data_IF_125028279991
#
_entry.id   IF_125028279991
#
_cell.length_a   1.000
_cell.length_b   1.000
_cell.length_c   1.000
_cell.angle_alpha   90.00
_cell.angle_beta   90.00
_cell.angle_gamma   90.00
#
_symmetry.space_group_name_H-M   'P 1'
#
loop_
_entity.id
_entity.type
_entity.pdbx_description
1 polymer ?
#
# COMPACT_ATOMS: atom_id res chain seq x y z
N UNK A 1 -11.97 -29.08 -1.86
CA UNK A 1 -13.32 -28.91 -1.69
C UNK A 1 -14.20 -29.27 -2.59
N UNK A 2 -15.59 -29.05 -2.93
CA UNK A 2 -16.44 -29.45 -3.51
C UNK A 2 -16.75 -27.97 -4.25
N UNK A 3 -17.08 -27.98 -5.50
CA UNK A 3 -17.71 -26.83 -6.30
C UNK A 3 -19.04 -26.17 -5.72
N UNK A 4 -19.79 -26.93 -5.02
CA UNK A 4 -20.94 -26.44 -4.37
C UNK A 4 -20.59 -25.23 -3.35
N UNK A 5 -19.78 -25.92 -2.15
CA UNK A 5 -19.18 -25.40 -1.07
C UNK A 5 -18.32 -24.18 -1.61
N UNK A 6 -17.43 -24.23 -2.60
CA UNK A 6 -16.44 -22.87 -2.65
C UNK A 6 -17.88 -22.25 -3.87
N UNK A 7 -18.69 -22.62 -4.21
CA UNK A 7 -19.65 -21.93 -4.75
C UNK A 7 -20.48 -20.86 -3.73
N UNK A 8 -21.05 -21.30 -2.98
CA UNK A 8 -21.69 -20.88 -1.45
C UNK A 8 -21.02 -19.59 -0.84
N UNK A 9 -19.34 -20.46 -1.09
CA UNK A 9 -18.64 -19.28 -0.07
C UNK A 9 -18.30 -18.11 -1.04
N UNK A 10 -18.33 -18.37 -2.48
CA UNK A 10 -17.89 -17.38 -2.81
C UNK A 10 -19.65 -16.13 -3.32
N UNK A 11 -20.72 -17.12 -2.99
CA UNK A 11 -21.61 -15.84 -2.92
C UNK A 11 -21.51 -15.50 -1.66
N UNK A 12 -21.86 -15.71 -0.46
CA UNK A 12 -21.55 -15.04 0.41
C UNK A 12 -20.42 -14.29 0.78
N UNK A 13 -19.47 -13.52 0.04
CA UNK A 13 -18.45 -13.17 -0.17
C UNK A 13 -19.24 -11.99 -1.26
N UNK A 14 -19.52 -12.22 -1.86
CA UNK A 14 -19.92 -11.62 -2.98
C UNK A 14 -21.23 -10.36 -2.11
N UNK A 15 -22.26 -11.07 -1.15
CA UNK A 15 -23.11 -10.50 -0.44
C UNK A 15 -22.52 -9.44 0.14
N UNK A 16 -21.78 -10.17 0.58
CA UNK A 16 -20.82 -9.23 2.03
C UNK A 16 -20.02 -7.91 1.50
N UNK A 17 -19.69 -8.33 -0.30
CA UNK A 17 -19.38 -6.80 -0.72
C UNK A 17 -19.77 -5.59 -0.65
N UNK A 18 -19.51 -4.71 -0.56
CA UNK A 18 -19.78 -3.15 -0.38
C UNK A 18 -20.38 -2.69 -1.76
N UNK A 19 -21.25 -1.89 -1.47
CA UNK A 19 -22.25 -1.66 -2.81
C UNK A 19 -21.17 -0.59 -3.84
N UNK A 20 -21.16 -0.86 -4.76
CA UNK A 20 -20.01 -0.08 -5.93
C UNK A 20 -18.73 -1.29 -5.84
N UNK A 21 -18.35 -1.60 -5.11
CA UNK A 21 -17.05 -2.39 -5.48
C UNK A 21 -16.52 -2.59 -7.38
N UNK A 22 -15.47 -1.82 -7.56
CA UNK A 22 -15.21 -2.15 -8.71
C UNK A 22 -13.74 -3.09 -8.77
N UNK A 23 -14.08 -4.30 -9.79
CA UNK A 23 -13.24 -5.62 -9.73
C UNK A 23 -12.58 -5.24 -11.46
N UNK A 24 -11.31 -5.68 -11.59
CA UNK A 24 -10.88 -5.42 -12.87
C UNK A 24 -10.65 -7.04 -13.22
N UNK A 25 -10.65 -7.22 -14.22
CA UNK A 25 -10.41 -8.39 -15.10
C UNK A 25 -9.08 -8.54 -15.67
N UNK A 26 -8.20 -9.65 -15.62
CA UNK A 26 -6.93 -10.14 -15.36
C UNK A 26 -6.25 -9.86 -17.41
N UNK A 27 -6.69 -10.25 -17.76
CA UNK A 27 -6.53 -9.93 -18.91
C UNK A 27 -6.38 -8.67 -19.65
N UNK A 28 -7.69 -8.25 -19.94
CA UNK A 28 -8.29 -7.36 -20.31
C UNK A 28 -8.36 -5.80 -19.35
N UNK A 29 -8.14 -6.09 -18.61
CA UNK A 29 -7.53 -4.79 -17.40
C UNK A 29 -9.13 -3.80 -18.04
N UNK A 30 -10.55 -4.48 -17.91
CA UNK A 30 -11.95 -3.50 -17.73
C UNK A 30 -12.19 -3.79 -16.45
N UNK A 31 -12.67 -2.72 -15.99
CA UNK A 31 -13.26 -2.11 -14.53
C UNK A 31 -15.00 -2.85 -14.67
N UNK A 32 -15.42 -3.08 -14.05
CA UNK A 32 -16.88 -3.50 -14.03
C UNK A 32 -17.34 -3.94 -12.42
N UNK A 33 -18.41 -3.41 -12.04
CA UNK A 33 -18.66 -4.03 -10.79
C UNK A 33 -20.08 -5.18 -10.72
N UNK A 34 -19.93 -5.91 -9.61
CA UNK A 34 -21.28 -6.62 -9.10
C UNK A 34 -22.19 -6.00 -8.67
N UNK A 35 -23.20 -6.29 -9.87
CA UNK A 35 -24.57 -5.61 -9.17
C UNK A 35 -25.50 -6.84 -9.01
N UNK A 36 -25.35 -7.94 -8.86
CA UNK A 36 -26.44 -9.01 -8.49
C UNK A 36 -25.77 -10.24 -8.28
N UNK A 37 -25.47 -10.70 -7.00
CA UNK A 37 -25.32 -12.20 -7.09
C UNK A 37 -26.05 -13.34 -6.77
N UNK A 38 -26.35 -14.45 -7.72
CA UNK A 38 -27.37 -15.35 -7.32
C UNK A 38 -27.27 -16.82 -7.80
N UNK A 39 -28.05 -17.73 -6.92
CA UNK A 39 -27.22 -19.43 -7.20
C UNK A 39 -27.17 -19.64 -8.32
N UNK A 40 -27.60 -19.36 -9.25
CA UNK A 40 -27.51 -19.62 -10.69
C UNK A 40 -26.19 -18.95 -11.71
N UNK A 41 -25.87 -17.65 -11.16
CA UNK A 41 -25.49 -16.70 -11.85
C UNK A 41 -25.32 -15.29 -11.36
N UNK A 42 -24.17 -14.84 -11.92
CA UNK A 42 -23.18 -13.37 -11.21
C UNK A 42 -23.57 -11.86 -12.35
N UNK A 43 -24.13 -11.01 -12.05
CA UNK A 43 -24.55 -10.13 -12.99
C UNK A 43 -23.62 -8.99 -12.44
N UNK A 44 -22.88 -8.98 -13.69
CA UNK A 44 -21.85 -7.79 -13.36
C UNK A 44 -22.05 -7.03 -14.39
N UNK A 45 -21.51 -4.97 -13.99
CA UNK A 45 -21.50 -4.46 -15.23
C UNK A 45 -20.11 -3.54 -15.69
N UNK A 46 -20.18 -3.50 -16.49
CA UNK A 46 -18.67 -2.79 -16.92
C UNK A 46 -19.06 -1.40 -17.16
N UNK A 47 -18.14 -0.53 -16.66
CA UNK A 47 -18.06 0.71 -16.41
C UNK A 47 -17.57 1.49 -18.19
N UNK A 48 -16.60 1.15 -18.55
CA UNK A 48 -16.25 1.88 -20.11
C UNK A 48 -16.98 1.26 -21.00
N UNK A 49 -17.55 0.93 -20.90
CA UNK A 49 -18.57 0.23 -21.73
C UNK A 49 -20.34 0.39 -21.81
N UNK A 50 -20.62 0.78 -20.37
CA UNK A 50 -22.34 0.74 -20.21
C UNK A 50 -23.16 -0.59 -20.62
N UNK A 51 -22.10 -1.46 -20.02
CA UNK A 51 -22.56 -2.99 -20.58
C UNK A 51 -22.68 -3.87 -19.52
N UNK A 52 -23.86 -4.47 -19.92
CA UNK A 52 -24.06 -5.37 -18.05
C UNK A 52 -24.07 -6.97 -18.88
N UNK A 53 -23.70 -7.65 -17.91
CA UNK A 53 -23.53 -9.12 -18.63
C UNK A 53 -23.37 -10.01 -17.53
N UNK A 54 -24.46 -11.57 -17.39
CA UNK A 54 -24.56 -12.36 -16.67
C UNK A 54 -23.66 -13.31 -16.73
N UNK A 55 -22.90 -13.49 -15.81
CA UNK A 55 -21.46 -14.63 -15.59
C UNK A 55 -22.16 -15.80 -15.22
N UNK A 56 -22.15 -17.25 -15.95
CA UNK A 56 -23.58 -18.35 -15.57
C UNK A 56 -22.49 -19.43 -14.42
N UNK A 57 -23.37 -19.64 -13.85
CA UNK A 57 -22.47 -20.86 -12.57
C UNK A 57 -21.65 -21.84 -13.47
N UNK A 58 -22.70 -22.69 -14.81
CA UNK A 58 -21.52 -23.32 -14.91
C UNK A 58 -20.16 -22.93 -15.67
N UNK A 59 -20.08 -21.48 -16.12
CA UNK A 59 -18.50 -21.52 -16.35
C UNK A 59 -17.38 -21.06 -15.57
N UNK A 60 -18.35 -21.21 -13.96
CA UNK A 60 -17.60 -20.80 -12.83
C UNK A 60 -16.95 -22.10 -12.70
N UNK A 61 -18.22 -23.09 -12.60
CA UNK A 61 -17.71 -24.50 -12.34
C UNK A 61 -16.64 -25.13 -13.44
N UNK A 62 -16.98 -24.93 -14.55
CA UNK A 62 -15.81 -25.05 -15.53
C UNK A 62 -14.39 -24.59 -15.20
N UNK A 63 -14.19 -23.63 -14.83
CA UNK A 63 -13.69 -23.10 -14.15
C UNK A 63 -12.37 -23.76 -12.90
N UNK A 64 -13.35 -23.61 -12.22
CA UNK A 64 -13.01 -24.52 -11.08
C UNK A 64 -12.41 -25.76 -11.10
N UNK A 65 -12.96 -26.58 -12.20
CA UNK A 65 -12.37 -27.71 -12.07
C UNK A 65 -11.13 -27.41 -12.83
N UNK A 66 -10.90 -26.73 -13.73
CA UNK A 66 -9.73 -26.48 -14.30
C UNK A 66 -9.07 -26.24 -13.67
N UNK A 67 -8.84 -25.25 -12.77
CA UNK A 67 -7.80 -25.00 -11.56
C UNK A 67 -7.21 -26.34 -10.26
N UNK A 68 -8.65 -26.74 -10.61
CA UNK A 68 -8.27 -27.80 -9.02
C UNK A 68 -6.90 -29.00 -10.44
N UNK A 69 -7.27 -28.87 -11.44
CA UNK A 69 -6.58 -29.68 -12.40
C UNK A 69 -5.38 -29.70 -12.46
N UNK A 70 -4.83 -28.41 -12.11
CA UNK A 70 -3.46 -27.78 -12.31
C UNK A 70 -3.06 -27.70 -11.23
N UNK A 71 -1.51 -28.00 -10.86
CA UNK A 71 -0.92 -28.22 -9.51
C UNK A 71 -0.56 -26.75 -9.58
N UNK A 72 0.31 -26.45 -10.88
CA UNK A 72 1.05 -25.08 -10.74
C UNK A 72 -0.18 -23.85 -11.05
N UNK A 73 -1.54 -23.86 -11.26
CA UNK A 73 -2.37 -23.03 -11.66
C UNK A 73 -2.66 -23.12 -12.57
N UNK A 74 -3.96 -22.49 -12.99
CA UNK A 74 -4.67 -22.35 -14.70
C UNK A 74 -4.10 -20.95 -15.28
N UNK A 75 -3.06 -21.87 -16.42
CA UNK A 75 -2.78 -20.36 -17.48
C UNK A 75 -4.04 -19.69 -18.34
N UNK A 76 -4.14 -18.18 -17.38
CA UNK A 76 -5.41 -17.24 -17.74
C UNK A 76 -5.39 -16.78 -19.65
N UNK A 77 -4.15 -17.18 -19.95
CA UNK A 77 -4.19 -17.00 -21.36
C UNK A 77 -5.05 -17.97 -22.79
N UNK A 78 -5.40 -19.01 -22.04
CA UNK A 78 -6.26 -20.16 -22.38
C UNK A 78 -7.62 -19.78 -22.04
N UNK A 79 -8.04 -18.92 -21.66
CA UNK A 79 -9.68 -18.16 -21.30
C UNK A 79 -9.96 -18.13 -22.70
N UNK A 80 -11.31 -18.33 -22.98
CA UNK A 80 -11.93 -17.76 -24.00
C UNK A 80 -11.86 -16.41 -24.33
N UNK A 81 -11.99 -15.35 -25.27
CA UNK A 81 -12.30 -13.70 -24.71
C UNK A 81 -13.33 -13.32 -24.40
N UNK A 82 -14.30 -14.16 -24.08
CA UNK A 82 -15.61 -13.36 -23.01
C UNK A 82 -15.06 -13.85 -21.59
N UNK A 83 -14.05 -14.91 -21.01
CA UNK A 83 -14.51 -15.34 -19.93
C UNK A 83 -13.54 -14.95 -19.10
N UNK A 84 -12.75 -13.75 -19.09
CA UNK A 84 -11.73 -12.94 -18.73
C UNK A 84 -12.27 -12.50 -16.93
N UNK A 85 -13.60 -12.08 -16.76
CA UNK A 85 -14.17 -11.57 -15.99
C UNK A 85 -14.45 -12.78 -14.40
N UNK A 86 -14.18 -14.18 -15.01
CA UNK A 86 -14.66 -14.85 -14.56
C UNK A 86 -13.71 -15.41 -12.97
N UNK A 87 -11.94 -15.24 -13.37
CA UNK A 87 -10.94 -15.26 -13.06
C UNK A 87 -10.87 -14.50 -11.97
N UNK A 88 -11.49 -12.82 -11.85
CA UNK A 88 -11.93 -11.73 -11.31
C UNK A 88 -13.09 -12.03 -10.31
N UNK A 89 -13.69 -12.47 -10.71
CA UNK A 89 -14.85 -12.59 -9.54
C UNK A 89 -14.50 -14.04 -8.53
N UNK A 90 -13.96 -14.65 -9.17
CA UNK A 90 -12.78 -15.87 -8.20
C UNK A 90 -12.05 -15.75 -7.09
N UNK A 91 -11.41 -14.38 -7.58
CA UNK A 91 -10.85 -13.69 -6.34
C UNK A 91 -10.94 -13.09 -5.56
N UNK A 92 -12.64 -13.11 -5.50
CA UNK A 92 -12.80 -12.67 -4.27
C UNK A 92 -13.46 -13.76 -2.94
N UNK A 93 -13.37 -15.01 -3.62
CA UNK A 93 -13.38 -16.39 -2.64
C UNK A 93 -11.79 -16.11 -2.31
N UNK A 94 -11.71 -15.91 -0.76
CA UNK A 94 -10.89 -16.42 0.33
C UNK A 94 -9.51 -17.61 -0.09
N UNK A 95 -9.52 -18.05 -1.06
CA UNK A 95 -8.92 -19.56 -1.35
C UNK A 95 -8.20 -19.55 -3.02
N UNK A 96 -8.77 -18.43 -3.61
CA UNK A 96 -8.92 -17.99 -5.50
C UNK A 96 -7.91 -17.25 -5.34
N UNK A 97 -6.78 -17.31 -5.90
CA UNK A 97 -6.20 -15.95 -6.37
C UNK A 97 -5.41 -15.76 -7.98
N UNK A 98 -5.89 -14.47 -8.15
CA UNK A 98 -5.18 -14.42 -9.60
C UNK A 98 -3.81 -13.91 -9.52
N UNK A 99 -2.82 -14.16 -10.31
CA UNK A 99 -1.47 -13.69 -10.59
C UNK A 99 -1.19 -13.13 -11.93
N UNK A 100 -1.63 -11.85 -12.01
CA UNK A 100 -1.64 -10.98 -13.47
C UNK A 100 -0.24 -10.95 -14.14
N UNK A 101 0.75 -11.10 -13.20
CA UNK A 101 2.20 -10.86 -14.00
C UNK A 101 2.83 -12.09 -14.27
N UNK A 102 2.10 -13.25 -14.03
CA UNK A 102 2.16 -15.21 -13.99
C UNK A 102 1.21 -15.38 -15.46
N UNK A 103 0.13 -14.36 -15.27
CA UNK A 103 -1.43 -15.01 -16.25
C UNK A 103 -1.73 -15.87 -15.94
N UNK A 104 -2.15 -16.57 -13.90
CA UNK A 104 -2.42 -17.54 -13.48
C UNK A 104 -2.98 -17.97 -12.84
N UNK A 105 -4.48 -18.31 -12.70
CA UNK A 105 -5.54 -19.08 -11.23
C UNK A 105 -4.87 -19.49 -10.20
N UNK A 106 -4.80 -19.46 -8.78
CA UNK A 106 -4.22 -20.50 -8.34
C UNK A 106 -5.26 -21.05 -7.45
N UNK A 107 -5.35 -22.32 -6.51
CA UNK A 107 -6.50 -22.22 -5.45
C UNK A 107 -5.53 -22.93 -4.13
N UNK A 108 -5.48 -22.28 -2.93
CA UNK A 108 -4.52 -22.16 -2.07
C UNK A 108 -5.55 -23.24 -0.99
N UNK A 109 -4.76 -23.98 0.04
CA UNK A 109 -5.02 -24.39 1.14
C UNK A 109 -5.51 -23.58 2.38
N UNK A 110 -4.77 -22.47 1.96
CA UNK A 110 -4.75 -21.91 3.75
C UNK A 110 -5.58 -21.17 3.14
N UNK A 111 -6.38 -19.92 3.73
CA UNK A 111 -7.27 -18.34 3.61
C UNK A 111 -6.13 -17.67 2.84
N UNK A 112 -6.51 -16.94 1.79
CA UNK A 112 -5.50 -15.90 1.73
C UNK A 112 -5.97 -14.65 1.58
N UNK A 113 -5.04 -13.50 2.07
CA UNK A 113 -6.23 -12.36 1.84
C UNK A 113 -6.99 -11.85 0.50
N UNK A 114 -7.84 -11.67 0.75
CA UNK A 114 -8.98 -11.78 -0.51
C UNK A 114 -8.02 -10.07 -1.24
N UNK A 115 -8.04 -10.48 -2.62
CA UNK A 115 -7.81 -9.79 -3.54
C UNK A 115 -8.82 -8.53 -3.54
N UNK A 116 -9.38 -8.22 -2.42
CA UNK A 116 -10.79 -6.98 -2.85
C UNK A 116 -9.40 -6.24 -2.85
N UNK A 117 -9.39 -5.07 -4.10
CA UNK A 117 -8.90 -3.71 -4.08
C UNK A 117 -10.26 -2.78 -2.97
N UNK A 118 -9.86 -2.67 -2.20
CA UNK A 118 -10.17 -1.75 -1.17
C UNK A 118 -11.19 -0.67 -0.98
N UNK A 119 -12.24 -1.15 -1.25
CA UNK A 119 -13.63 -0.63 -1.11
C UNK A 119 -13.49 1.10 -1.06
N UNK A 120 -13.55 2.50 -1.90
CA UNK A 120 -12.94 3.39 -1.55
C UNK A 120 -14.08 3.86 -0.34
N UNK A 121 -14.26 3.53 0.63
CA UNK A 121 -14.59 3.97 1.45
C UNK A 121 -14.15 5.19 1.38
N UNK A 122 -14.68 6.34 0.72
CA UNK A 122 -14.58 7.89 0.89
C UNK A 122 -15.06 7.58 2.43
N UNK A 123 -13.93 7.96 3.63
CA UNK A 123 -14.07 7.92 4.85
C UNK A 123 -14.60 8.82 4.68
N UNK A 124 -15.94 9.58 4.98
CA UNK A 124 -16.52 11.02 5.37
C UNK A 124 -15.74 11.61 6.23
N UNK A 125 -15.68 13.14 5.72
CA UNK A 125 -14.80 13.70 7.01
C UNK A 125 -15.22 13.55 8.31
N UNK A 126 -16.19 12.84 8.99
CA UNK A 126 -16.72 12.60 10.22
C UNK A 126 -15.74 11.46 10.71
N UNK A 127 -15.30 10.70 9.59
CA UNK A 127 -14.93 9.46 10.22
C UNK A 127 -13.08 9.88 10.41
N UNK A 128 -12.47 10.97 10.05
CA UNK A 128 -11.41 11.29 10.08
C UNK A 128 -10.60 11.66 11.91
N UNK A 129 -9.64 10.77 12.15
CA UNK A 129 -9.54 11.19 14.01
C UNK A 129 -7.95 11.49 13.73
N UNK A 130 -7.91 12.81 14.59
CA UNK A 130 -6.25 13.03 14.68
C UNK A 130 -5.57 11.92 15.31
N UNK A 131 -4.59 11.27 15.00
CA UNK A 131 -3.71 10.29 15.54
C UNK A 131 -2.82 10.46 17.02
N UNK A 132 -3.46 10.69 18.03
CA UNK A 132 -3.04 10.77 19.18
C UNK A 132 -1.31 9.82 19.37
N UNK A 133 -0.39 10.81 19.79
CA UNK A 133 1.03 10.44 20.10
C UNK A 133 1.74 9.99 18.96
N UNK A 134 0.91 10.37 17.25
CA UNK A 134 1.95 10.14 15.55
C UNK A 134 2.71 11.14 15.19
N UNK A 135 4.27 11.42 16.00
CA UNK A 135 4.92 12.25 15.66
C UNK A 135 5.08 12.73 14.00
N UNK A 136 5.23 11.79 13.36
CA UNK A 136 5.03 12.19 11.79
C UNK A 136 4.06 12.95 11.61
N UNK A 137 2.84 12.62 12.41
CA UNK A 137 1.85 13.58 11.62
C UNK A 137 2.01 14.74 12.31
N UNK A 138 2.33 14.91 12.97
CA UNK A 138 2.49 16.62 14.11
C UNK A 138 3.42 17.42 13.54
N UNK A 139 4.91 16.87 12.80
CA UNK A 139 5.56 17.26 12.41
C UNK A 139 5.08 17.07 10.53
N UNK A 140 4.78 16.58 10.35
CA UNK A 140 4.15 16.98 8.69
C UNK A 140 3.29 18.28 8.74
N UNK A 141 2.31 18.26 9.84
CA UNK A 141 1.07 19.87 9.79
C UNK A 141 2.09 21.12 9.57
N UNK A 142 3.15 20.91 10.75
CA UNK A 142 4.07 21.89 10.69
C UNK A 142 4.67 22.12 9.84
N UNK A 143 4.94 20.87 8.97
CA UNK A 143 6.00 21.14 7.47
C UNK A 143 5.16 21.97 6.56
N UNK A 144 4.17 21.59 6.40
CA UNK A 144 2.82 22.04 5.52
C UNK A 144 2.73 23.30 5.75
N UNK A 145 2.23 23.99 7.52
CA UNK A 145 1.90 25.01 7.88
C UNK A 145 3.16 26.12 7.39
N UNK A 146 4.47 25.55 7.67
CA UNK A 146 5.83 26.57 7.30
C UNK A 146 6.07 26.50 5.39
N UNK A 147 5.90 25.48 4.92
CA UNK A 147 5.94 25.54 3.54
C UNK A 147 5.02 26.52 3.02
N UNK A 148 3.30 26.85 3.49
CA UNK A 148 2.34 27.83 2.91
C UNK A 148 3.10 28.71 3.15
N UNK A 149 3.65 29.63 4.26
CA UNK A 149 4.41 30.43 4.89
C UNK A 149 5.76 31.30 4.05
N UNK A 150 6.23 30.68 3.21
CA UNK A 150 7.45 30.90 2.34
C UNK A 150 7.23 30.49 1.11
N UNK A 151 7.60 31.41 0.43
CA UNK A 151 8.29 31.09 -0.94
C UNK A 151 9.39 30.30 -1.34
N UNK A 152 8.96 28.68 -1.18
CA UNK A 152 10.18 27.94 -0.96
C UNK A 152 10.93 27.36 -2.73
N UNK A 153 10.04 28.26 -3.66
CA UNK A 153 10.39 27.96 -5.20
C UNK A 153 11.49 28.90 -5.48
N UNK A 154 12.32 29.45 -4.52
CA UNK A 154 13.52 30.42 -4.79
C UNK A 154 14.32 29.82 -2.74
N UNK A 155 14.82 28.87 -2.89
CA UNK A 155 15.63 29.10 -1.47
C UNK A 155 16.61 30.14 -1.38
N UNK A 156 17.44 30.66 -2.14
CA UNK A 156 18.40 31.55 -2.37
C UNK A 156 18.23 33.33 -1.30
N UNK A 157 16.28 33.16 -1.90
CA UNK A 157 15.88 34.31 -1.20
C UNK A 157 15.38 34.82 0.17
N UNK A 158 15.38 32.88 0.46
CA UNK A 158 15.12 32.89 2.24
C UNK A 158 16.08 33.27 3.04
N UNK A 159 15.65 34.48 4.33
CA UNK A 159 16.23 34.65 5.29
C UNK A 159 17.29 33.02 6.09
N UNK A 160 18.22 32.82 6.92
CA UNK A 160 18.71 32.39 7.23
C UNK A 160 18.21 31.58 8.65
N UNK A 161 17.36 32.04 9.21
CA UNK A 161 16.26 31.23 10.58
C UNK A 161 15.12 30.78 9.64
N UNK A 162 14.67 30.85 8.34
CA UNK A 162 13.59 30.12 7.60
C UNK A 162 14.28 29.06 7.19
N UNK A 163 15.38 29.21 6.32
CA UNK A 163 16.02 27.75 6.25
C UNK A 163 16.26 27.08 7.07
N UNK A 164 16.78 27.29 8.50
CA UNK A 164 16.71 26.90 9.37
C UNK A 164 16.00 25.67 10.28
N UNK A 165 14.75 26.78 10.20
CA UNK A 165 13.02 25.96 10.49
C UNK A 165 13.12 24.58 9.58
N UNK A 166 13.07 25.00 8.07
CA UNK A 166 12.53 24.01 7.15
C UNK A 166 13.79 22.92 7.53
N UNK A 167 14.90 23.09 7.32
CA UNK A 167 15.88 21.82 7.13
C UNK A 167 15.40 21.46 8.92
N UNK A 168 15.22 21.63 9.88
CA UNK A 168 14.97 21.31 10.93
C UNK A 168 13.49 20.18 11.05
N UNK A 169 12.58 20.90 10.18
CA UNK A 169 11.24 19.79 10.11
C UNK A 169 11.20 19.04 8.75
N UNK A 170 12.24 19.56 8.01
CA UNK A 170 12.21 18.17 6.80
C UNK A 170 13.36 16.66 7.31
N UNK A 171 14.06 17.24 8.32
CA UNK A 171 14.79 16.14 9.38
C UNK A 171 13.89 15.47 9.84
N UNK A 172 13.01 16.43 10.72
CA UNK A 172 11.98 15.55 11.94
C UNK A 172 11.23 14.66 11.00
N UNK A 173 10.33 15.10 9.98
CA UNK A 173 9.79 14.58 9.12
C UNK A 173 9.97 13.67 8.56
N UNK A 174 11.59 13.47 7.71
CA UNK A 174 11.91 12.26 7.55
C UNK A 174 12.42 11.09 8.37
N UNK A 175 12.79 11.61 9.64
CA UNK A 175 13.57 10.54 10.60
C UNK A 175 11.83 10.03 11.33
N UNK A 176 10.99 10.32 11.29
CA UNK A 176 9.80 9.99 12.56
C UNK A 176 9.01 8.99 11.04
N UNK A 177 9.12 9.66 9.68
CA UNK A 177 8.05 8.89 8.50
C UNK A 177 8.91 7.42 8.42
N UNK A 178 10.20 7.77 8.41
CA UNK A 178 11.13 6.31 8.52
C UNK A 178 10.99 5.72 9.42
N UNK A 179 10.68 6.31 10.93
CA UNK A 179 10.45 5.22 11.62
C UNK A 179 9.16 4.61 12.13
N UNK A 180 8.24 5.33 11.48
CA UNK A 180 6.73 4.64 11.64
C UNK A 180 6.54 3.66 9.85
N UNK A 181 7.81 3.92 8.99
CA UNK A 181 7.54 3.14 7.62
C UNK A 181 7.98 1.71 8.24
N UNK A 182 9.01 2.05 9.33
CA UNK A 182 9.59 0.65 9.63
C UNK A 182 8.65 -0.32 10.29
N UNK A 183 8.54 0.41 11.44
CA UNK A 183 6.97 -0.23 11.70
C UNK A 183 5.29 -1.30 11.31
N UNK A 184 5.60 -0.61 9.93
CA UNK A 184 4.81 -1.10 8.56
C UNK A 184 5.39 -1.90 8.01
N UNK A 185 6.39 -1.76 7.95
CA UNK A 185 7.01 -2.96 7.07
C UNK A 185 7.04 -3.96 8.26
N UNK A 186 7.47 -3.98 9.30
CA UNK A 186 7.79 -5.35 10.34
C UNK A 186 6.26 -5.97 10.40
N UNK A 187 5.04 -5.14 10.52
CA UNK A 187 4.02 -5.99 10.44
C UNK A 187 3.69 -6.58 8.98
N UNK A 188 3.88 -6.02 8.04
CA UNK A 188 3.97 -6.27 6.43
C UNK A 188 4.89 -7.57 6.56
N UNK A 189 6.07 -7.79 6.72
CA UNK A 189 6.75 -9.09 7.11
C UNK A 189 6.10 -10.03 7.31
N UNK A 190 5.39 -9.70 8.59
CA UNK A 190 4.43 -10.64 9.28
C UNK A 190 3.27 -11.69 8.66
N UNK A 191 3.33 -10.65 7.18
CA UNK A 191 1.57 -10.92 6.54
C UNK A 191 2.19 -11.55 5.33
N UNK A 192 3.14 -11.05 5.17
CA UNK A 192 3.96 -11.24 3.31
C UNK A 192 4.47 -12.69 3.69
N UNK A 193 3.70 -13.74 2.95
CA UNK A 193 4.35 -15.48 2.97
C UNK A 193 4.93 -15.77 1.86
N UNK A 194 5.00 -14.91 0.85
CA UNK A 194 5.60 -14.81 -0.64
C UNK A 194 6.30 -13.96 -1.21
N UNK A 195 7.28 -14.07 -1.89
CA UNK A 195 7.97 -12.82 -2.73
C UNK A 195 7.63 -12.18 -3.51
N UNK A 196 6.25 -12.67 -3.96
CA UNK A 196 5.10 -12.03 -4.78
C UNK A 196 4.27 -10.27 -4.18
N UNK A 197 4.60 -9.29 -4.96
CA UNK A 197 4.24 -7.79 -4.69
C UNK A 197 2.78 -7.91 -3.80
N UNK A 198 2.27 -7.35 -3.10
CA UNK A 198 0.37 -7.12 -2.41
C UNK A 198 0.58 -5.26 -3.02
N UNK A 199 -0.22 -5.24 -3.87
CA UNK A 199 -0.98 -3.81 -4.04
C UNK A 199 -1.71 -3.42 -3.09
N UNK A 200 -2.04 -2.14 -2.66
CA UNK A 200 -2.68 -1.40 -2.05
C UNK A 200 -3.40 -0.14 -2.91
N UNK A 201 -4.09 0.84 -2.44
CA UNK A 201 -4.47 1.86 -3.11
C UNK A 201 -3.48 2.69 -3.82
N UNK A 202 -1.94 2.79 -3.01
CA UNK A 202 -0.94 4.07 -3.61
C UNK A 202 0.07 3.38 -4.25
N UNK A 203 -0.13 1.83 -4.59
CA UNK A 203 1.04 1.45 -5.18
C UNK A 203 0.98 -0.48 -3.95
N UNK A 204 2.15 -0.92 -4.72
CA UNK A 204 2.52 -2.38 -4.12
C UNK A 204 3.85 -3.13 -3.25
N UNK A 205 3.98 -3.57 -2.37
CA UNK A 205 5.13 -3.81 -2.02
C UNK A 205 5.15 -5.51 -1.92
N UNK A 206 6.45 -5.85 -2.32
CA UNK A 206 7.27 -7.41 -1.82
C UNK A 206 7.77 -7.56 -0.54
N UNK A 207 7.93 -8.96 -0.10
CA UNK A 207 8.70 -9.33 0.63
C UNK A 207 10.19 -9.57 -0.09
N UNK A 208 11.56 -9.12 0.28
CA UNK A 208 12.93 -9.86 -0.58
C UNK A 208 13.54 -10.15 0.56
N UNK A 209 14.45 -10.97 0.45
CA UNK A 209 16.06 -11.46 1.20
C UNK A 209 17.00 -10.66 1.14
N UNK A 210 17.98 -10.45 1.50
CA UNK A 210 19.00 -9.63 1.49
C UNK A 210 20.18 -10.73 2.42
N UNK A 211 20.93 -11.23 1.44
CA UNK A 211 21.94 -12.17 2.02
C UNK A 211 23.05 -11.06 2.37
N UNK A 212 23.69 -10.83 3.84
CA UNK A 212 24.83 -10.41 3.97
C UNK A 212 25.98 -11.50 4.47
N UNK A 213 27.42 -11.47 4.06
CA UNK A 213 28.10 -12.35 4.28
C UNK A 213 29.57 -11.74 4.60
N UNK A 214 29.81 -11.57 5.88
CA UNK A 214 31.49 -11.36 6.71
C UNK A 214 32.08 -12.44 6.93
N UNK A 215 33.50 -11.88 6.58
CA UNK A 215 34.56 -12.97 6.71
C UNK A 215 34.17 -13.29 8.32
N UNK A 216 34.59 -14.94 8.56
CA UNK A 216 34.76 -15.07 10.19
C UNK A 216 36.19 -14.63 10.56
N UNK A 217 36.34 -15.27 11.84
CA UNK A 217 37.57 -14.29 12.17
C UNK A 217 38.95 -15.12 11.21
N UNK A 218 39.94 -14.32 11.11
CA UNK A 218 41.33 -14.42 9.90
C UNK A 218 41.75 -15.93 10.23
N UNK A 219 42.05 -16.46 11.66
CA UNK A 219 42.78 -17.40 12.03
C UNK A 219 41.96 -18.25 11.22
N UNK A 220 40.48 -18.52 11.39
CA UNK A 220 39.62 -19.33 11.36
C UNK A 220 39.79 -19.54 10.01
N UNK A 221 39.43 -18.73 8.75
CA UNK A 221 39.44 -18.89 7.77
C UNK A 221 40.39 -19.31 7.25
N UNK A 222 41.96 -18.90 7.96
CA UNK A 222 42.89 -19.55 7.51
C UNK A 222 43.57 -21.02 7.72
N UNK A 223 42.92 -21.52 9.13
CA UNK A 223 43.14 -23.10 9.22
C UNK A 223 41.85 -23.86 8.02
N UNK A 224 40.85 -22.91 7.57
CA UNK A 224 40.31 -24.06 7.01
C UNK A 224 40.53 -24.00 5.21
N UNK A 225 41.56 -22.63 5.30
CA UNK A 225 41.68 -22.51 3.48
C UNK A 225 43.12 -23.94 3.62
N UNK A 226 43.93 -23.99 4.49
CA UNK A 226 45.43 -24.92 4.71
C UNK A 226 44.49 -26.25 4.52
N UNK A 227 43.49 -26.43 5.74
CA UNK A 227 42.94 -27.63 5.59
C UNK A 227 42.14 -28.37 4.36
N UNK A 228 41.97 -27.37 3.64
CA UNK A 228 41.73 -27.35 2.11
C UNK A 228 42.54 -27.32 1.07
N UNK A 229 43.65 -27.54 1.41
CA UNK A 229 45.22 -27.50 0.49
C UNK A 229 45.79 -26.54 0.18
N UNK A 230 45.33 -25.04 0.44
CA UNK A 230 45.79 -23.59 0.42
C UNK A 230 46.95 -23.27 1.14
N UNK A 231 48.07 -23.45 0.73
CA UNK A 231 49.07 -23.08 1.87
C UNK A 231 49.37 -21.58 2.60
N UNK A 232 49.34 -21.72 3.78
CA UNK A 232 49.04 -20.20 4.52
C UNK A 232 50.38 -19.02 3.58
N UNK A 233 51.08 -19.75 3.08
CA UNK A 233 52.03 -18.65 2.34
C UNK A 233 51.39 -17.71 0.91
N UNK A 234 50.52 -18.35 0.64
CA UNK A 234 49.62 -17.89 -0.42
C UNK A 234 48.57 -16.98 -0.17
N UNK A 235 48.33 -16.10 0.88
CA UNK A 235 47.12 -16.17 1.42
C UNK A 235 47.71 -15.19 2.50
N UNK A 236 48.82 -13.88 2.41
CA UNK A 236 49.12 -12.84 3.30
C UNK A 236 49.05 -12.11 3.92
N UNK A 237 47.37 -12.27 3.75
CA UNK A 237 45.97 -11.58 3.90
C UNK A 237 44.81 -11.72 3.63
N UNK A 238 43.71 -11.87 5.03
CA UNK A 238 42.56 -12.45 4.79
C UNK A 238 41.65 -11.69 4.19
N UNK A 239 41.59 -10.76 2.72
CA UNK A 239 40.95 -10.27 2.12
C UNK A 239 39.94 -11.12 1.30
N UNK A 240 38.49 -10.48 1.18
CA UNK A 240 37.48 -11.34 0.65
C UNK A 240 37.69 -11.92 -0.65
N UNK A 241 38.39 -10.79 -1.50
CA UNK A 241 38.61 -11.26 -3.12
C UNK A 241 39.21 -12.58 -2.91
N UNK A 242 40.67 -12.38 -1.93
CA UNK A 242 41.35 -13.75 -1.95
C UNK A 242 40.77 -15.06 -1.34
N UNK A 243 39.99 -14.47 -0.56
CA UNK A 243 39.01 -15.73 0.12
C UNK A 243 38.36 -16.55 -1.12
N UNK A 244 37.38 -15.52 -1.57
CA UNK A 244 36.76 -15.85 -2.74
C UNK A 244 37.00 -16.56 -4.17
N UNK A 245 38.28 -16.11 -4.54
CA UNK A 245 39.44 -17.29 -5.21
C UNK A 245 39.90 -18.15 -4.92
N UNK A 246 39.94 -18.42 -3.43
CA UNK A 246 40.60 -19.47 -3.09
C UNK A 246 38.81 -20.66 -2.91
N UNK A 247 38.07 -20.10 -2.41
CA UNK A 247 36.77 -20.77 -2.50
C UNK A 247 36.49 -21.34 -4.37
N UNK A 248 36.81 -20.71 -5.67
CA UNK A 248 36.62 -21.43 -6.60
C UNK A 248 37.62 -22.53 -6.65
N UNK A 249 38.79 -22.67 -6.23
CA UNK A 249 39.21 -23.70 -6.40
C UNK A 249 39.62 -24.69 -5.58
N UNK A 250 38.82 -24.80 -4.19
CA UNK A 250 38.27 -25.73 -3.11
C UNK A 250 36.99 -26.38 -3.27
N UNK A 251 37.01 -27.21 -2.08
CA UNK A 251 35.65 -27.72 -2.18
C UNK A 251 35.54 -27.24 -0.84
N UNK A 252 35.45 -26.15 -0.33
CA UNK A 252 35.10 -25.38 0.52
C UNK A 252 33.80 -24.72 0.03
N UNK A 253 32.79 -24.74 1.29
CA UNK A 253 31.44 -23.79 1.20
C UNK A 253 31.80 -22.31 1.40
N UNK A 254 30.91 -21.43 0.83
CA UNK A 254 31.18 -19.80 1.70
C UNK A 254 30.70 -19.90 3.30
N UNK A 255 29.70 -21.19 3.38
CA UNK A 255 29.61 -21.26 5.20
C UNK A 255 31.11 -21.89 5.44
N UNK A 256 31.84 -22.16 5.09
CA UNK A 256 33.39 -22.42 5.63
C UNK A 256 33.50 -21.54 6.12
N UNK A 257 34.10 -20.49 5.74
CA UNK A 257 34.76 -19.19 5.70
C UNK A 257 34.06 -17.92 6.03
N UNK A 258 33.05 -17.55 5.50
CA UNK A 258 31.81 -16.62 5.91
C UNK A 258 30.94 -16.82 6.72
N UNK A 259 30.59 -15.98 7.50
CA UNK A 259 29.67 -15.95 8.29
C UNK A 259 28.56 -15.18 7.91
N UNK A 260 27.50 -15.44 7.09
CA UNK A 260 25.94 -15.41 6.10
C UNK A 260 25.05 -14.85 7.39
N UNK A 261 24.37 -13.68 6.96
CA UNK A 261 23.66 -13.57 7.88
C UNK A 261 22.49 -13.15 6.55
N UNK A 262 20.76 -13.68 6.93
CA UNK A 262 19.78 -13.76 5.57
C UNK A 262 18.58 -13.10 6.10
N UNK A 263 18.32 -11.53 6.02
CA UNK A 263 17.91 -10.28 6.61
C UNK A 263 16.45 -10.15 5.68
N UNK A 264 15.16 -10.40 5.54
CA UNK A 264 14.30 -10.01 5.07
C UNK A 264 13.60 -8.84 5.34
N UNK A 265 13.12 -7.77 4.10
CA UNK A 265 12.90 -6.59 4.05
C UNK A 265 11.74 -6.62 2.87
N UNK A 266 10.86 -5.34 3.44
CA UNK A 266 9.82 -5.12 2.58
C UNK A 266 10.15 -3.94 1.29
N UNK A 267 10.24 -4.32 0.03
CA UNK A 267 10.65 -3.52 -0.75
C UNK A 267 9.22 -3.17 -1.62
N UNK A 268 8.97 -2.11 -1.58
CA UNK A 268 8.05 -0.81 -2.58
C UNK A 268 8.64 -1.23 -3.81
N UNK A 269 7.71 -1.93 -4.72
CA UNK A 269 7.77 -2.64 -5.79
C UNK A 269 7.47 -2.03 -6.74
N UNK A 270 5.86 -1.25 -6.88
CA UNK A 270 5.63 0.15 -7.78
C UNK A 270 5.00 1.20 -7.11
N UNK A 271 4.51 2.12 -7.71
CA UNK A 271 3.88 3.62 -7.06
C UNK A 271 2.98 3.88 -7.78
N UNK A 272 1.45 3.76 -7.61
CA UNK A 272 0.55 4.70 -8.48
C UNK A 272 0.16 6.14 -8.40
N UNK A 273 1.40 6.72 -8.94
CA UNK A 273 1.02 8.29 -8.93
C UNK A 273 0.16 8.52 -9.59
N UNK A 274 -0.83 8.22 -10.45
CA UNK A 274 -2.34 8.88 -10.70
C UNK A 274 -3.12 8.96 -9.53
N UNK A 275 -3.16 7.70 -8.77
CA UNK A 275 -4.24 7.47 -8.27
C UNK A 275 -3.69 8.42 -6.66
N UNK A 276 -2.38 8.64 -6.79
CA UNK A 276 -2.10 9.61 -5.73
C UNK A 276 -2.49 11.49 -6.12
N UNK A 277 -2.19 11.55 -7.12
CA UNK A 277 -2.63 12.99 -8.21
C UNK A 277 -3.98 12.98 -8.16
N UNK A 278 -4.79 11.90 -8.07
CA UNK A 278 -6.42 11.91 -8.36
C UNK A 278 -6.58 12.50 -6.95
N UNK A 279 -6.63 11.78 -6.07
CA UNK A 279 -6.82 11.68 -4.55
C UNK A 279 -6.42 12.76 -3.76
N UNK A 280 -4.70 13.56 -4.21
CA UNK A 280 -4.47 15.06 -3.47
C UNK A 280 -5.19 15.81 -4.33
N UNK A 281 -5.87 15.76 -5.45
CA UNK A 281 -6.51 17.24 -5.69
C UNK A 281 -7.80 17.15 -5.58
N UNK A 282 -8.56 16.05 -4.95
CA UNK A 282 -10.00 15.67 -4.65
C UNK A 282 -10.16 16.35 -2.83
N UNK A 283 -8.87 16.11 -2.23
CA UNK A 283 -8.42 16.94 -1.21
C UNK A 283 -8.42 18.14 -1.15
N UNK A 284 -7.62 18.77 -2.26
CA UNK A 284 -7.52 20.13 -2.07
C UNK A 284 -9.16 20.94 -2.62
N UNK A 285 -10.12 19.89 -3.59
CA UNK A 285 -11.38 20.45 -3.81
C UNK A 285 -12.23 20.32 -2.66
N UNK A 286 -11.83 19.45 -2.14
CA UNK A 286 -12.94 19.48 -0.70
C UNK A 286 -12.14 20.62 0.41
N UNK A 287 -10.85 20.59 0.72
CA UNK A 287 -10.37 22.10 1.40
C UNK A 287 -11.24 23.22 1.38
N UNK A 288 -10.72 23.52 -0.19
CA UNK A 288 -11.39 24.78 -0.37
C UNK A 288 -12.90 24.91 -0.57
N UNK A 289 -13.46 23.63 -0.45
CA UNK A 289 -15.11 23.77 -0.16
C UNK A 289 -15.49 24.32 0.98
N UNK A 290 -14.54 23.74 2.09
CA UNK A 290 -14.91 23.98 3.46
C UNK A 290 -14.49 25.17 3.94
N UNK A 291 -13.25 25.60 3.29
CA UNK A 291 -13.17 26.86 3.53
C UNK A 291 -13.71 28.26 3.21
N UNK A 292 -14.87 27.93 2.36
CA UNK A 292 -16.07 28.90 1.90
C UNK A 292 -16.85 28.41 2.97
N UNK A 293 -17.33 27.75 3.43
CA UNK A 293 -18.31 27.69 4.09
C UNK A 293 -18.75 27.55 5.85
N UNK A 294 -17.45 27.14 6.14
CA UNK A 294 -17.07 27.55 7.69
C UNK A 294 -16.68 28.60 7.59
N UNK A 295 -15.94 29.51 6.61
CA UNK A 295 -15.34 30.64 7.28
C UNK A 295 -16.40 31.92 6.63
N UNK A 296 -17.59 31.63 6.04
CA UNK A 296 -18.44 32.59 5.76
C UNK A 296 -19.58 32.52 7.07
N UNK A 297 -19.62 30.94 7.60
CA UNK A 297 -20.69 30.47 8.85
C UNK A 297 -19.87 31.51 10.00
N UNK A 298 -18.53 31.76 10.71
CA UNK A 298 -18.00 32.41 11.34
C UNK A 298 -17.59 33.64 10.77
N UNK A 299 -17.83 34.29 9.48
CA UNK A 299 -18.14 35.48 9.72
C UNK A 299 -19.50 35.93 9.74
N UNK A 300 -20.28 35.40 9.22
CA UNK A 300 -21.97 35.52 10.03
C UNK A 300 -22.26 35.04 11.55
N UNK A 301 -21.63 34.67 12.04
CA UNK A 301 -21.15 34.84 13.62
C UNK A 301 -21.08 35.52 14.15
N UNK A 302 -19.30 35.85 13.31
CA UNK A 302 -18.70 37.12 14.17
C UNK A 302 -19.12 38.69 13.96
N UNK A 303 -20.45 38.59 12.89
CA UNK A 303 -21.45 39.39 12.31
C UNK A 303 -22.39 39.57 13.60
N UNK A 304 -23.09 38.24 14.02
CA UNK A 304 -24.30 38.88 14.57
C UNK A 304 -24.06 38.76 16.16
N UNK A 305 -22.62 38.55 16.25
CA UNK A 305 -21.85 38.56 17.90
C UNK A 305 -21.71 40.06 17.86
N UNK A 306 -21.32 40.87 16.95
CA UNK A 306 -20.68 42.46 16.76
C UNK A 306 -22.12 43.14 17.02
N UNK A 307 -23.00 42.71 16.45
CA UNK A 307 -24.49 43.59 15.84
C UNK A 307 -25.43 43.49 17.88
N UNK A 308 -25.18 41.78 18.55
CA UNK A 308 -25.05 41.98 19.82
C UNK A 308 -24.52 42.34 20.54
N UNK A 309 -23.32 42.89 20.13
CA UNK A 309 -22.36 43.91 21.41
C UNK A 309 -22.71 44.94 20.83
N UNK A 310 -23.56 46.02 19.91
CA UNK A 310 -23.61 47.23 19.75
C UNK A 310 -24.72 47.43 20.27
N UNK A 311 -26.10 46.23 20.28
CA UNK A 311 -27.62 46.21 20.69
C UNK A 311 -27.03 46.16 22.25
N UNK A 312 -26.52 45.59 23.16
CA UNK A 312 -25.87 45.89 24.23
C UNK A 312 -25.23 47.11 24.89
N UNK A 313 -24.57 47.83 23.70
CA UNK A 313 -23.92 48.76 24.25
C UNK A 313 -23.90 50.19 23.66
N UNK A 314 -25.13 50.16 22.63
CA UNK A 314 -26.11 51.37 22.44
C UNK A 314 -27.09 52.00 22.97
N UNK A 315 -27.42 50.71 24.63
CA UNK A 315 -27.91 51.48 25.53
C UNK A 315 -27.23 52.05 26.90
N UNK A 316 -25.87 51.81 26.53
CA UNK A 316 -25.48 53.09 27.43
C UNK A 316 -25.18 54.05 27.58
N UNK A 317 -25.26 54.76 26.31
CA UNK A 317 -25.45 56.21 26.28
C UNK A 317 -26.92 56.80 26.30
N UNK A 318 -27.15 56.64 27.76
CA UNK A 318 -28.38 57.11 28.33
C UNK A 318 -28.10 58.26 29.55
N UNK A 319 -27.07 58.78 29.30
CA UNK A 319 -26.37 59.70 30.36
C UNK A 319 -27.27 61.16 29.97
N UNK A 320 -28.75 61.46 29.40
CA UNK A 320 -29.45 62.42 28.91
C UNK A 320 -30.91 61.92 28.86
N UNK A 321 -31.25 61.61 29.96
CA UNK A 321 -32.97 62.05 30.29
C UNK A 321 -32.70 63.14 31.77
N UNK A 322 -32.21 64.34 31.56
CA UNK A 322 -32.68 65.69 32.38
C UNK A 322 -34.20 65.80 32.86
N UNK A 323 -33.93 65.78 34.25
CA UNK A 323 -35.40 66.22 34.74
C UNK A 323 -35.54 65.79 36.39
#
# INVERSE_FOLDING_TARGET
MSFTASWHTLLDELDDLPEGTTLITPLSHHRFCITEAQEARVIIHFEDRDETRPLQRDQFETLYRRIQDAPDGFDLDRLPADADPYPAVWSVHPRFEVDEDASVITQSEVATATQVVDAEQELTDEDRIEPDGLDVYSDALLLIDALERHDVTDLSELDTDALVNLYTLLSDVQRDANEFRQEVADVLLARLHHDRPVSGQYGSVQRTSRRNRSLKDDEEVLERLENAGIDRERVLSVDRSKVDEALEVTTLSESDVYDIEESEYVRKAEVDEDVKESRLQGLKDRLATSEDDEAEQLRDEIEDLEQRIDDLTSFRTGTEMQG
#
